data_IF_818568204326
#
_entry.id   IF_818568204326
#
_cell.length_a   1.000
_cell.length_b   1.000
_cell.length_c   1.000
_cell.angle_alpha   90.00
_cell.angle_beta   90.00
_cell.angle_gamma   90.00
#
_symmetry.space_group_name_H-M   'P 1'
#
loop_
_entity.id
_entity.type
_entity.pdbx_description
1 polymer ?
#
# COMPACT_ATOMS: atom_id res chain seq x y z
N UNK A 1 -7.29 9.69 10.83
CA UNK A 1 -6.87 8.31 10.62
C UNK A 1 -5.81 7.40 11.88
N UNK A 2 -4.89 7.29 12.52
CA UNK A 2 -4.43 6.58 13.95
C UNK A 2 -5.44 6.70 14.56
N UNK A 3 -6.72 6.94 14.39
CA UNK A 3 -7.59 6.37 15.43
C UNK A 3 -8.61 4.99 14.95
N UNK A 4 -8.82 5.07 13.82
CA UNK A 4 -8.84 4.04 12.89
C UNK A 4 -8.36 2.51 12.93
N UNK A 5 -7.12 2.75 12.98
CA UNK A 5 -5.72 2.27 12.67
C UNK A 5 -6.06 1.44 13.83
N UNK A 6 -5.72 2.05 15.15
CA UNK A 6 -5.27 1.74 16.56
C UNK A 6 -6.91 1.24 17.58
N UNK A 7 -7.91 1.10 16.31
CA UNK A 7 -9.15 0.77 16.98
C UNK A 7 -9.43 1.45 18.41
N UNK A 8 -9.70 2.97 18.48
CA UNK A 8 -9.31 3.79 19.16
C UNK A 8 -10.81 4.41 19.11
N UNK A 9 -11.99 3.91 19.30
CA UNK A 9 -13.62 3.70 19.14
C UNK A 9 -13.84 5.49 19.81
N UNK A 10 -13.74 5.09 20.93
CA UNK A 10 -14.28 6.44 21.77
C UNK A 10 -13.87 7.71 21.34
N UNK A 11 -12.43 7.99 20.62
CA UNK A 11 -11.98 8.88 19.93
C UNK A 11 -12.36 8.90 18.58
N UNK A 12 -12.29 8.17 17.68
CA UNK A 12 -13.36 8.34 16.78
C UNK A 12 -15.18 8.29 16.78
N UNK A 13 -15.49 8.06 17.95
CA UNK A 13 -17.12 8.47 18.19
C UNK A 13 -16.77 10.15 18.22
N UNK A 14 -16.03 10.89 19.08
CA UNK A 14 -16.09 11.70 19.54
C UNK A 14 -15.38 13.07 18.04
N UNK A 15 -14.65 12.34 17.41
CA UNK A 15 -14.60 12.92 16.26
C UNK A 15 -16.10 12.86 15.17
N UNK A 16 -16.61 11.71 15.05
CA UNK A 16 -17.73 12.21 14.25
C UNK A 16 -18.71 13.03 15.29
N UNK A 17 -18.86 12.95 16.54
CA UNK A 17 -19.98 13.78 16.99
C UNK A 17 -19.35 15.13 17.07
N UNK A 18 -18.26 15.47 16.70
CA UNK A 18 -17.68 16.89 16.05
C UNK A 18 -17.79 17.21 14.81
N UNK A 19 -18.38 16.26 13.80
CA UNK A 19 -18.95 16.52 12.81
C UNK A 19 -17.87 16.63 11.66
N UNK A 20 -16.79 15.64 11.75
CA UNK A 20 -16.35 15.15 10.91
C UNK A 20 -16.72 13.79 9.77
N UNK A 21 -16.81 15.29 8.50
CA UNK A 21 -17.32 14.60 7.36
C UNK A 21 -16.85 12.82 6.86
N UNK A 22 -16.90 12.27 7.05
CA UNK A 22 -16.33 10.54 6.43
C UNK A 22 -16.22 10.57 5.04
N UNK A 23 -17.46 11.08 4.15
CA UNK A 23 -17.41 11.54 2.69
C UNK A 23 -15.81 12.02 2.34
N UNK A 24 -15.78 13.23 2.94
CA UNK A 24 -14.19 14.01 2.85
C UNK A 24 -12.71 13.59 2.89
N UNK A 25 -12.91 12.58 4.18
CA UNK A 25 -12.06 11.41 5.33
C UNK A 25 -11.72 10.48 4.16
N UNK A 26 -12.78 9.63 4.20
CA UNK A 26 -12.99 8.36 3.35
C UNK A 26 -12.43 8.41 1.87
N UNK A 27 -10.56 8.25 1.50
CA UNK A 27 -10.20 8.10 0.44
C UNK A 27 -10.37 6.42 -0.28
N UNK A 28 -10.06 6.10 -1.54
CA UNK A 28 -9.25 5.09 -1.47
C UNK A 28 -7.97 4.64 -0.94
N UNK A 29 -7.29 5.44 -0.86
CA UNK A 29 -6.04 4.94 -0.06
C UNK A 29 -5.62 4.57 1.51
N UNK A 30 -6.50 5.66 1.90
CA UNK A 30 -6.75 5.53 3.35
C UNK A 30 -7.55 4.33 3.43
N UNK A 31 -8.56 3.71 2.59
CA UNK A 31 -9.70 2.09 3.11
C UNK A 31 -8.43 1.02 2.76
N UNK A 32 -7.84 1.14 1.50
CA UNK A 32 -6.54 0.37 1.31
C UNK A 32 -5.65 0.17 1.97
N UNK A 33 -5.33 1.22 2.86
CA UNK A 33 -4.22 1.44 4.25
C UNK A 33 -4.96 0.18 5.15
N UNK A 34 -5.88 0.89 5.63
CA UNK A 34 -7.15 0.26 6.78
C UNK A 34 -7.23 -1.39 6.44
N UNK A 35 -7.05 -2.03 5.27
CA UNK A 35 -6.90 -3.42 5.09
C UNK A 35 -5.88 -4.37 5.24
N UNK A 36 -4.89 -3.34 4.95
CA UNK A 36 -3.36 -3.87 4.95
C UNK A 36 -2.66 -3.32 6.38
N UNK A 37 -3.16 -2.89 7.39
CA UNK A 37 -2.88 -2.74 8.98
C UNK A 37 -2.57 -3.69 9.36
N UNK A 38 -1.70 -4.07 10.36
CA UNK A 38 -1.08 -5.08 10.74
C UNK A 38 -1.94 -5.25 12.64
N UNK A 39 -2.24 -4.16 13.19
CA UNK A 39 -2.91 -3.82 14.36
C UNK A 39 -4.28 -3.98 14.96
N UNK A 40 -4.50 -5.01 15.87
CA UNK A 40 -5.93 -5.28 16.12
C UNK A 40 -6.11 -6.90 16.22
N UNK A 41 -7.14 -7.17 16.41
CA UNK A 41 -7.29 -8.79 16.96
C UNK A 41 -6.76 -9.62 15.93
N UNK A 42 -6.22 -10.66 15.43
CA UNK A 42 -5.97 -11.96 14.65
C UNK A 42 -7.73 -12.10 13.89
N UNK A 43 -7.73 -11.05 12.63
CA UNK A 43 -8.87 -11.48 11.67
C UNK A 43 -8.57 -12.98 10.88
N UNK A 44 -9.29 -13.00 9.86
CA UNK A 44 -9.60 -14.53 8.98
C UNK A 44 -9.28 -13.64 7.80
N UNK A 45 -9.30 -12.56 7.53
CA UNK A 45 -9.06 -12.36 6.03
C UNK A 45 -8.40 -12.36 5.12
N UNK A 46 -6.85 -12.91 5.64
CA UNK A 46 -6.03 -13.85 5.00
C UNK A 46 -6.20 -14.93 4.60
N UNK A 47 -6.66 -15.95 5.43
CA UNK A 47 -7.00 -16.91 4.88
C UNK A 47 -8.69 -16.92 3.61
N UNK A 48 -9.75 -16.31 4.05
CA UNK A 48 -10.44 -15.84 2.97
C UNK A 48 -9.81 -15.20 1.36
N UNK A 49 -9.48 -14.52 1.73
CA UNK A 49 -8.54 -13.91 0.13
C UNK A 49 -7.72 -14.62 -0.30
N UNK A 50 -6.74 -15.49 0.86
CA UNK A 50 -5.98 -16.59 -0.05
C UNK A 50 -6.77 -17.78 -0.76
N UNK A 51 -8.22 -18.19 -0.20
CA UNK A 51 -8.67 -19.36 -1.13
C UNK A 51 -9.14 -18.90 -1.75
N UNK A 52 -9.79 -17.75 -2.25
CA UNK A 52 -10.57 -16.71 -3.83
C UNK A 52 -9.91 -16.48 -4.40
N UNK A 53 -8.50 -16.16 -3.99
CA UNK A 53 -7.65 -15.28 -4.87
C UNK A 53 -6.55 -15.85 -5.62
N UNK A 54 -6.39 -17.23 -4.22
CA UNK A 54 -4.88 -18.03 -4.42
C UNK A 54 -3.83 -17.15 -4.34
N UNK A 55 -3.31 -16.18 -3.48
CA UNK A 55 -2.45 -15.01 -3.20
C UNK A 55 -0.95 -15.36 -2.75
N UNK A 56 -0.04 -15.39 -2.59
CA UNK A 56 0.71 -16.14 -1.86
C UNK A 56 1.37 -15.10 -0.68
N UNK A 57 2.29 -15.58 0.26
CA UNK A 57 2.88 -15.49 1.31
C UNK A 57 3.42 -13.99 1.24
N UNK A 58 3.09 -12.85 1.97
CA UNK A 58 3.03 -10.94 2.38
C UNK A 58 2.75 -10.57 0.81
N UNK A 59 1.10 -11.01 0.61
CA UNK A 59 0.21 -10.40 -0.22
C UNK A 59 -0.03 -8.98 0.18
N UNK A 60 0.08 -7.83 -0.10
CA UNK A 60 -0.54 -6.40 -0.18
C UNK A 60 -1.98 -6.40 -0.99
N UNK A 61 -3.09 -6.54 0.23
CA UNK A 61 -4.82 -6.79 -0.56
C UNK A 61 -4.88 -5.12 -1.04
N UNK A 62 -5.64 -5.82 -2.49
CA UNK A 62 -6.36 -5.04 -3.35
C UNK A 62 -7.47 -4.72 -2.98
N UNK A 63 -8.68 -3.80 -2.97
CA UNK A 63 -9.72 -3.75 -2.60
C UNK A 63 -10.93 -4.54 -3.61
N UNK A 64 -10.32 -4.60 -5.07
CA UNK A 64 -10.74 -5.48 -5.76
C UNK A 64 -10.91 -7.39 -5.59
N UNK A 65 -9.79 -7.35 -4.88
CA UNK A 65 -9.67 -9.12 -4.09
C UNK A 65 -11.00 -8.77 -2.99
N UNK A 66 -10.48 -7.69 -2.30
CA UNK A 66 -11.40 -8.05 -0.99
C UNK A 66 -12.60 -8.14 -1.45
N UNK A 67 -12.85 -7.27 -3.01
CA UNK A 67 -14.36 -7.46 -2.92
C UNK A 67 -14.87 -8.84 -3.73
N UNK A 68 -13.87 -9.30 -4.83
CA UNK A 68 -14.18 -10.97 -4.73
C UNK A 68 -14.46 -11.87 -3.59
N UNK A 69 -13.80 -11.63 -2.34
CA UNK A 69 -14.18 -12.04 -1.10
C UNK A 69 -15.33 -11.65 -0.63
N UNK A 70 -15.71 -10.51 -0.82
CA UNK A 70 -17.21 -10.41 -0.22
C UNK A 70 -17.95 -11.36 -1.07
N UNK A 71 -17.86 -11.18 -2.60
CA UNK A 71 -19.10 -11.65 -2.77
C UNK A 71 -19.10 -13.10 -2.77
N UNK A 72 -17.84 -13.92 -2.67
CA UNK A 72 -17.94 -15.34 -2.32
C UNK A 72 -18.35 -15.68 -1.02
N UNK A 73 -18.27 -14.59 0.26
CA UNK A 73 -18.82 -14.83 1.28
C UNK A 73 -20.24 -14.42 1.35
N UNK A 74 -20.87 -14.03 0.31
CA UNK A 74 -22.47 -13.16 0.33
C UNK A 74 -23.07 -14.42 -0.83
N UNK A 75 -22.28 -15.43 -1.04
CA UNK A 75 -22.81 -16.90 -2.20
C UNK A 75 -23.03 -15.93 -3.89
N UNK A 76 -22.02 -15.17 -4.23
CA UNK A 76 -21.93 -14.84 -5.19
C UNK A 76 -23.18 -14.31 -5.70
N UNK A 77 -24.12 -14.13 -5.25
CA UNK A 77 -25.65 -13.49 -5.94
C UNK A 77 -25.47 -12.09 -5.57
N UNK A 78 -24.58 -11.70 -4.31
CA UNK A 78 -24.41 -10.52 -3.85
C UNK A 78 -23.03 -9.60 -4.83
N UNK A 79 -23.50 -8.46 -5.92
CA UNK A 79 -22.31 -8.00 -5.90
C UNK A 79 -21.68 -6.65 -5.41
N UNK A 80 -20.45 -6.27 -5.05
CA UNK A 80 -19.78 -5.77 -4.45
C UNK A 80 -19.06 -4.35 -5.16
N UNK A 81 -19.26 -3.47 -4.19
CA UNK A 81 -18.86 -2.05 -5.38
C UNK A 81 -17.53 -2.34 -5.86
N UNK A 82 -16.84 -2.61 -4.91
CA UNK A 82 -15.01 -2.76 -5.43
C UNK A 82 -14.90 -3.59 -6.72
N UNK A 83 -16.15 -4.64 -7.17
CA UNK A 83 -15.75 -5.18 -8.58
C UNK A 83 -16.19 -4.10 -9.81
N UNK A 84 -16.99 -3.61 -9.63
CA UNK A 84 -17.82 -2.59 -10.33
C UNK A 84 -16.89 -1.91 -11.21
N UNK A 85 -17.37 -1.82 -12.66
CA UNK A 85 -16.15 -1.36 -13.26
C UNK A 85 -16.22 0.32 -13.57
N UNK A 86 -16.92 1.00 -12.69
CA UNK A 86 -16.91 2.40 -12.25
C UNK A 86 -15.54 2.50 -11.55
N UNK A 87 -15.59 2.20 -10.53
CA UNK A 87 -14.75 1.75 -9.32
C UNK A 87 -13.18 1.04 -9.61
N UNK A 88 -13.45 0.34 -10.41
CA UNK A 88 -12.08 -0.30 -11.29
C UNK A 88 -11.38 0.54 -12.03
N UNK A 89 -11.84 1.42 -12.90
CA UNK A 89 -11.71 2.18 -13.20
C UNK A 89 -10.62 3.76 -12.47
N UNK A 90 -11.59 3.90 -11.55
CA UNK A 90 -10.96 4.96 -10.48
C UNK A 90 -9.94 4.34 -9.69
N UNK A 91 -9.97 3.09 -9.62
CA UNK A 91 -8.94 2.50 -8.80
C UNK A 91 -7.49 2.15 -9.33
N UNK A 92 -8.02 1.94 -10.74
CA UNK A 92 -6.46 1.70 -11.51
C UNK A 92 -5.64 3.13 -11.81
N UNK A 93 -6.07 4.10 -11.68
CA UNK A 93 -5.54 5.40 -11.93
C UNK A 93 -5.24 6.01 -10.75
N UNK A 94 -5.76 5.86 -9.61
CA UNK A 94 -5.18 5.20 -8.61
C UNK A 94 -3.99 4.53 -8.05
N UNK A 95 -3.86 3.72 -8.28
CA UNK A 95 -2.79 2.81 -8.76
C UNK A 95 -1.68 3.38 -9.25
N UNK A 96 -1.79 3.79 -10.58
CA UNK A 96 -0.87 4.58 -11.35
C UNK A 96 -0.44 5.69 -10.79
N UNK A 97 -1.13 6.33 -10.63
CA UNK A 97 -0.51 7.47 -9.17
C UNK A 97 0.13 7.49 -7.90
N UNK A 98 -0.22 6.46 -7.47
CA UNK A 98 1.05 5.85 -6.22
C UNK A 98 2.96 5.27 -6.84
N UNK A 99 2.16 4.34 -8.20
CA UNK A 99 3.65 4.15 -8.39
C UNK A 99 4.12 5.09 -9.30
N UNK A 100 3.73 6.06 -10.06
CA UNK A 100 4.36 7.56 -10.22
C UNK A 100 5.05 8.10 -9.03
N UNK A 101 4.27 8.05 -7.94
CA UNK A 101 4.79 9.19 -6.65
C UNK A 101 6.02 7.88 -6.40
N UNK A 102 5.97 6.84 -5.81
CA UNK A 102 7.33 6.05 -5.83
C UNK A 102 8.12 6.05 -6.93
N UNK A 103 8.37 6.06 -7.72
CA UNK A 103 9.46 5.99 -8.86
C UNK A 103 9.62 7.92 -8.51
N UNK A 104 9.04 8.86 -8.68
CA UNK A 104 9.54 10.23 -8.51
C UNK A 104 10.26 10.27 -7.37
N UNK A 105 9.84 9.91 -6.12
CA UNK A 105 10.65 9.63 -5.00
C UNK A 105 11.74 8.49 -4.91
N UNK A 106 12.14 7.51 -5.57
CA UNK A 106 12.94 6.92 -5.74
C UNK A 106 13.75 7.72 -6.88
N UNK A 107 13.79 8.45 -7.69
CA UNK A 107 14.77 9.26 -8.79
C UNK A 107 14.86 10.28 -7.57
N UNK A 108 14.20 11.11 -7.08
CA UNK A 108 14.80 11.60 -6.14
C UNK A 108 16.10 11.48 -5.14
N UNK A 109 15.86 10.46 -4.38
CA UNK A 109 16.69 9.49 -3.81
C UNK A 109 18.00 9.21 -4.38
N UNK A 110 17.42 9.20 -5.97
CA UNK A 110 18.87 9.08 -6.42
C UNK A 110 19.64 9.97 -7.00
N UNK A 111 19.20 11.24 -7.27
CA UNK A 111 19.94 12.20 -7.22
C UNK A 111 20.47 13.09 -6.37
N UNK A 112 19.52 12.53 -5.03
CA UNK A 112 20.50 13.35 -3.86
C UNK A 112 21.83 12.55 -3.33
N UNK A 113 21.91 11.25 -3.40
CA UNK A 113 22.91 10.55 -3.51
C UNK A 113 24.11 11.14 -4.56
N UNK A 114 23.76 11.02 -5.79
CA UNK A 114 24.71 11.33 -6.73
C UNK A 114 25.44 12.78 -6.64
N UNK A 115 24.53 13.93 -5.91
CA UNK A 115 25.19 14.96 -5.55
C UNK A 115 25.74 14.73 -4.34
N UNK A 116 25.69 14.35 -3.29
CA UNK A 116 26.54 14.09 -2.03
C UNK A 116 27.50 13.15 -2.73
N UNK A 117 27.80 12.31 -3.80
CA UNK A 117 29.46 12.22 -3.88
C UNK A 117 30.30 12.90 -5.02
N UNK A 118 29.93 13.96 -4.81
CA UNK A 118 30.39 15.57 -5.42
C UNK A 118 31.38 16.43 -4.55
N UNK A 119 31.35 15.79 -3.19
CA UNK A 119 32.63 16.05 -2.45
C UNK A 119 33.76 15.53 -2.67
N UNK A 120 34.32 16.43 -3.35
CA UNK A 120 35.76 16.52 -3.64
C UNK A 120 36.72 16.07 -2.09
N UNK A 121 37.32 15.27 -1.80
CA UNK A 121 38.85 15.68 -0.47
C UNK A 121 39.79 16.46 -1.25
N UNK A 122 39.88 17.58 -0.79
CA UNK A 122 41.12 18.00 -1.05
C UNK A 122 42.13 17.86 -0.25
N UNK A 123 43.39 17.08 -1.48
CA UNK A 123 44.45 17.26 -0.52
C UNK A 123 45.67 17.47 -2.25
N UNK A 124 46.78 18.58 -1.56
CA UNK A 124 47.86 19.21 -2.28
C UNK A 124 48.62 18.25 -3.12
N UNK A 125 49.05 19.56 -4.45
CA UNK A 125 49.50 19.15 -5.31
C UNK A 125 51.09 18.39 -4.83
N UNK A 126 51.74 18.03 -5.23
CA UNK A 126 53.03 17.14 -5.38
C UNK A 126 53.43 16.10 -5.96
N UNK A 127 53.95 16.04 -7.20
CA UNK A 127 54.57 14.64 -7.55
C UNK A 127 54.15 14.94 -9.43
N UNK A 128 55.17 15.19 -10.46
CA UNK A 128 54.91 15.72 -11.62
C UNK A 128 55.46 13.74 -12.17
N UNK A 129 55.07 13.52 -13.30
CA UNK A 129 55.65 12.28 -14.16
C UNK A 129 54.49 12.38 -14.98
N UNK A 130 54.96 12.42 -16.28
CA UNK A 130 54.10 11.73 -17.30
C UNK A 130 53.27 11.75 -17.97
N UNK A 131 52.42 12.54 -19.06
CA UNK A 131 52.09 12.28 -20.45
C UNK A 131 50.50 11.20 -20.73
N UNK A 132 49.23 12.25 -20.50
CA UNK A 132 48.54 11.96 -21.71
C UNK A 132 47.50 13.08 -21.91
N UNK A 133 47.72 14.35 -22.85
CA UNK A 133 47.05 14.73 -23.06
C UNK A 133 46.14 14.32 -24.31
N UNK A 134 44.67 14.59 -24.62
CA UNK A 134 43.70 14.38 -25.38
C UNK A 134 42.94 13.25 -25.55
N UNK A 135 41.84 13.50 -24.93
CA UNK A 135 40.65 13.17 -25.66
C UNK A 135 39.38 13.57 -24.63
N UNK A 136 39.02 14.88 -24.60
CA UNK A 136 37.68 15.32 -24.41
C UNK A 136 37.15 15.56 -25.76
N UNK A 137 36.32 14.46 -25.97
CA UNK A 137 35.03 14.77 -27.08
C UNK A 137 33.54 13.79 -26.79
N UNK A 138 32.68 14.44 -26.11
CA UNK A 138 31.47 14.10 -26.28
C UNK A 138 30.95 12.77 -26.60
N UNK A 139 30.12 11.95 -25.49
CA UNK A 139 29.82 10.79 -25.97
C UNK A 139 28.80 9.87 -24.60
N UNK A 140 27.84 11.17 -24.55
CA UNK A 140 26.45 10.42 -23.56
C UNK A 140 25.78 10.27 -24.81
N UNK A 141 25.85 8.82 -25.13
CA UNK A 141 24.89 7.46 -25.28
C UNK A 141 24.00 6.82 -24.45
N UNK A 142 22.71 7.50 -24.37
CA UNK A 142 21.39 6.61 -24.17
C UNK A 142 21.27 5.47 -24.40
N UNK A 143 21.93 3.90 -24.31
CA UNK A 143 20.65 3.15 -24.62
C UNK A 143 20.70 2.08 -23.71
N UNK A 144 19.19 2.16 -22.66
CA UNK A 144 18.62 1.34 -22.80
C UNK A 144 18.63 0.01 -23.11
N UNK A 145 18.37 -1.23 -21.86
CA UNK A 145 18.17 -1.81 -21.94
C UNK A 145 18.48 -3.07 -23.01
N UNK A 146 18.89 -4.31 -22.06
CA UNK A 146 18.42 -5.66 -22.46
C UNK A 146 19.99 -6.69 -23.36
N UNK A 147 20.93 -7.06 -22.57
CA UNK A 147 21.65 -8.64 -22.82
C UNK A 147 22.46 -9.02 -22.04
N UNK A 148 22.40 -10.44 -21.61
CA UNK A 148 22.93 -11.43 -20.61
C UNK A 148 21.48 -11.33 -19.06
N UNK A 149 20.74 -12.32 -19.40
CA UNK A 149 20.06 -13.05 -17.94
C UNK A 149 19.95 -14.66 -18.76
N UNK A 150 20.52 -15.24 -20.04
CA UNK A 150 20.71 -16.96 -19.93
C UNK A 150 21.93 -17.08 -20.03
N UNK A 151 22.61 -17.63 -18.51
CA UNK A 151 23.47 -18.81 -18.71
C UNK A 151 23.59 -18.92 -16.73
N UNK A 152 23.22 -19.34 -16.24
CA UNK A 152 24.03 -20.78 -15.44
C UNK A 152 23.13 -21.86 -14.42
N UNK A 153 22.59 -22.73 -15.40
CA UNK A 153 22.27 -23.73 -14.79
C UNK A 153 23.84 -24.79 -14.62
N UNK A 154 23.75 -25.37 -13.46
CA UNK A 154 24.56 -26.82 -12.86
C UNK A 154 25.67 -26.28 -12.47
N UNK A 155 25.80 -26.46 -11.35
CA UNK A 155 26.46 -27.44 -10.14
C UNK A 155 27.78 -27.54 -10.28
N UNK A 156 28.62 -28.54 -9.08
CA UNK A 156 28.50 -27.95 -7.90
C UNK A 156 30.21 -27.46 -7.73
N UNK A 157 30.44 -27.46 -6.05
CA UNK A 157 31.89 -27.41 -5.27
C UNK A 157 32.49 -26.57 -5.65
N UNK A 158 33.16 -25.45 -5.30
CA UNK A 158 34.53 -25.14 -4.89
C UNK A 158 34.66 -24.05 -3.95
N UNK A 159 34.75 -23.87 -2.60
CA UNK A 159 35.11 -23.51 -1.79
C UNK A 159 36.35 -22.33 -1.70
N UNK A 160 36.02 -20.91 -2.22
CA UNK A 160 36.95 -19.93 -0.90
C UNK A 160 36.23 -18.61 -0.63
N UNK A 161 36.51 -18.18 0.60
CA UNK A 161 35.58 -17.86 1.84
C UNK A 161 35.77 -16.09 0.93
N UNK A 162 34.56 -15.14 1.08
CA UNK A 162 34.68 -13.52 1.44
C UNK A 162 33.60 -12.95 1.94
N UNK A 163 33.90 -13.06 3.72
CA UNK A 163 33.86 -11.87 4.53
C UNK A 163 32.21 -11.78 4.55
N UNK A 164 31.82 -12.44 5.61
CA UNK A 164 30.64 -11.80 6.20
C UNK A 164 30.42 -10.18 6.42
N UNK A 165 29.28 -9.27 5.64
CA UNK A 165 28.97 -8.06 6.59
C UNK A 165 27.64 -7.75 7.58
N UNK A 166 27.80 -7.14 8.66
CA UNK A 166 27.19 -7.76 10.03
C UNK A 166 25.76 -7.86 9.85
N UNK A 167 25.10 -8.60 11.10
CA UNK A 167 23.74 -8.12 11.17
C UNK A 167 23.26 -7.18 11.55
N UNK A 168 22.40 -6.49 10.66
CA UNK A 168 21.43 -5.39 11.49
C UNK A 168 20.04 -5.73 10.95
N UNK A 169 19.59 -5.42 12.26
CA UNK A 169 18.39 -6.15 12.59
C UNK A 169 17.65 -4.30 12.91
N UNK A 170 16.73 -4.41 12.56
CA UNK A 170 15.44 -3.31 12.88
C UNK A 170 15.56 -2.78 11.32
N UNK A 171 14.47 -3.61 10.11
CA UNK A 171 14.00 -3.20 9.23
C UNK A 171 12.74 -2.30 10.40
N UNK A 172 13.00 -1.00 9.96
CA UNK A 172 11.59 0.03 10.61
C UNK A 172 11.05 -0.05 9.36
N UNK A 173 9.59 -0.44 9.59
CA UNK A 173 8.44 -0.51 8.45
C UNK A 173 8.31 1.40 8.40
N UNK A 174 9.28 2.04 7.57
CA UNK A 174 8.70 3.25 7.24
C UNK A 174 7.12 2.92 6.77
N UNK A 175 6.13 3.61 7.86
CA UNK A 175 5.17 4.06 7.92
C UNK A 175 5.09 5.29 6.83
N UNK A 176 4.45 5.01 5.62
CA UNK A 176 4.58 6.09 4.36
C UNK A 176 3.23 7.34 5.01
N UNK A 177 4.15 8.36 5.75
CA UNK A 177 3.25 9.38 6.58
C UNK A 177 2.29 9.84 4.90
N UNK A 178 1.22 9.63 4.66
CA UNK A 178 -0.06 10.20 3.87
C UNK A 178 -0.37 11.47 3.82
N UNK A 179 0.55 12.26 4.56
CA UNK A 179 0.87 13.64 4.83
C UNK A 179 1.27 14.56 3.43
N UNK A 180 0.76 14.38 2.26
CA UNK A 180 1.01 15.48 1.57
C UNK A 180 0.03 15.37 0.42
N UNK A 181 -0.88 16.42 1.01
CA UNK A 181 -2.11 16.93 0.24
C UNK A 181 -1.44 18.35 -0.23
N UNK A 182 -0.75 18.58 -0.52
CA UNK A 182 -0.31 19.90 -2.00
C UNK A 182 0.25 19.33 -3.13
N UNK A 183 -0.72 19.94 -4.21
CA UNK A 183 -0.16 20.29 -5.74
C UNK A 183 -0.79 19.86 -6.56
N UNK A 184 -1.78 20.78 -7.08
CA UNK A 184 -2.54 21.21 -8.50
C UNK A 184 -2.94 19.82 -9.50
N UNK A 185 -4.48 19.63 -9.46
CA UNK A 185 -5.09 20.95 -10.53
C UNK A 185 -6.55 20.72 -10.56
N UNK A 186 -6.98 21.45 -9.70
CA UNK A 186 -8.72 22.03 -10.58
C UNK A 186 -9.81 21.60 -11.24
N UNK A 187 -9.61 19.82 -11.30
CA UNK A 187 -11.09 19.36 -11.99
C UNK A 187 -12.03 18.51 -11.03
N UNK A 188 -11.73 18.03 -10.46
CA UNK A 188 -12.08 16.67 -9.88
C UNK A 188 -12.28 16.80 -7.90
N UNK A 189 -12.53 17.84 -8.00
CA UNK A 189 -13.15 18.17 -6.24
C UNK A 189 -14.09 17.67 -5.70
N UNK A 190 -14.78 16.95 -6.38
CA UNK A 190 -16.68 16.77 -6.29
C UNK A 190 -17.11 15.59 -6.88
N UNK A 191 -16.58 14.01 -6.53
CA UNK A 191 -16.59 13.19 -6.37
C UNK A 191 -16.15 12.52 -5.11
N UNK A 192 -17.09 11.89 -4.47
CA UNK A 192 -16.55 11.28 -3.30
C UNK A 192 -16.02 10.16 -3.65
N UNK A 193 -15.10 9.55 -3.11
CA UNK A 193 -14.62 8.32 -3.43
C UNK A 193 -15.58 7.00 -3.33
N UNK A 194 -16.32 7.60 -2.13
CA UNK A 194 -17.45 6.02 -1.76
C UNK A 194 -18.58 6.96 -1.83
N UNK A 195 -19.49 6.26 -1.97
CA UNK A 195 -20.80 6.48 -2.17
C UNK A 195 -21.70 6.47 -0.57
N UNK A 196 -20.87 5.44 -0.22
CA UNK A 196 -21.40 5.32 1.27
C UNK A 196 -20.38 5.14 2.54
N UNK A 197 -19.23 6.00 2.79
CA UNK A 197 -18.16 5.77 3.70
C UNK A 197 -18.38 5.13 4.70
N UNK A 198 -19.24 5.20 5.35
CA UNK A 198 -19.54 4.55 7.05
C UNK A 198 -19.84 2.45 6.64
N UNK A 199 -20.14 2.59 5.60
CA UNK A 199 -20.79 0.90 4.88
C UNK A 199 -19.00 0.58 4.84
N UNK A 200 -18.41 1.19 3.69
CA UNK A 200 -16.87 0.65 3.60
C UNK A 200 -16.43 0.39 4.69
N UNK A 201 -16.63 1.27 5.78
CA UNK A 201 -15.78 1.39 7.10
C UNK A 201 -16.26 0.20 7.87
N UNK A 202 -17.72 -0.43 7.67
CA UNK A 202 -18.55 -1.08 8.26
C UNK A 202 -18.13 -2.96 7.96
N UNK A 203 -18.06 -2.57 6.75
CA UNK A 203 -17.23 -3.63 6.45
C UNK A 203 -15.76 -4.21 6.58
N UNK A 204 -15.23 -3.13 6.40
CA UNK A 204 -13.65 -3.24 7.17
C UNK A 204 -13.28 -3.64 8.47
N UNK A 205 -14.36 -3.09 9.43
CA UNK A 205 -14.45 -3.85 10.52
C UNK A 205 -14.92 -5.00 11.08
N UNK A 206 -16.41 -5.29 10.32
CA UNK A 206 -16.51 -6.74 10.44
C UNK A 206 -15.45 -7.93 9.74
N UNK A 207 -14.86 -7.56 8.50
CA UNK A 207 -13.54 -8.36 8.00
C UNK A 207 -12.48 -8.50 8.77
N UNK A 208 -12.20 -7.26 9.70
CA UNK A 208 -11.14 -7.18 10.79
C UNK A 208 -11.36 -7.50 11.98
N UNK A 209 -12.79 -8.16 12.05
CA UNK A 209 -13.07 -8.60 13.78
C UNK A 209 -12.82 -7.37 14.80
N UNK A 210 -13.36 -6.12 14.22
CA UNK A 210 -13.45 -5.08 15.02
C UNK A 210 -14.69 -4.63 15.65
N UNK A 211 -15.31 -5.12 16.56
CA UNK A 211 -16.92 -5.22 16.77
C UNK A 211 -17.59 -4.46 17.56
N UNK A 212 -16.29 -3.56 18.45
CA UNK A 212 -17.14 -2.29 18.49
C UNK A 212 -16.86 -1.03 17.99
N UNK A 213 -15.99 -1.33 16.23
CA UNK A 213 -16.07 -0.30 16.06
C UNK A 213 -16.92 -0.03 14.60
N UNK A 214 -17.35 -1.55 14.24
CA UNK A 214 -18.30 -1.98 13.69
C UNK A 214 -19.45 -0.87 14.02
N UNK A 215 -20.26 -1.57 15.37
CA UNK A 215 -21.22 -0.96 15.89
C UNK A 215 -21.08 0.96 15.88
N UNK A 216 -19.87 1.25 16.02
CA UNK A 216 -19.77 2.86 15.91
C UNK A 216 -20.20 3.43 14.57
N UNK A 217 -19.47 2.30 13.47
CA UNK A 217 -20.01 2.75 12.07
C UNK A 217 -21.57 2.68 11.90
N UNK A 218 -22.23 1.40 11.94
CA UNK A 218 -23.66 1.29 11.89
C UNK A 218 -24.51 2.30 12.68
N UNK A 219 -23.95 2.59 13.92
CA UNK A 219 -25.02 3.51 14.16
C UNK A 219 -24.90 5.14 13.72
N UNK A 220 -23.58 5.34 13.00
CA UNK A 220 -23.57 6.98 12.41
C UNK A 220 -23.88 6.41 10.97
N UNK A 221 -23.80 5.09 10.43
CA UNK A 221 -24.60 5.14 8.76
C UNK A 221 -25.73 5.18 8.92
N UNK A 222 -26.20 6.03 8.04
CA UNK A 222 -27.80 6.04 7.50
C UNK A 222 -28.33 5.39 6.67
N UNK A 223 -28.01 4.12 6.36
CA UNK A 223 -28.23 2.51 5.55
C UNK A 223 -27.66 1.57 6.76
N UNK A 224 -28.11 1.73 7.53
CA UNK A 224 -28.60 0.07 8.22
C UNK A 224 -28.59 -1.03 7.41
N UNK A 225 -26.90 -1.69 6.91
CA UNK A 225 -27.07 -2.79 5.90
C UNK A 225 -27.02 -3.98 6.53
N UNK A 226 -28.67 -4.63 6.38
CA UNK A 226 -28.95 -6.08 6.35
C UNK A 226 -27.75 -7.24 5.99
N UNK A 227 -27.20 -6.62 5.15
CA UNK A 227 -25.82 -7.56 4.39
C UNK A 227 -24.73 -7.90 5.34
N UNK A 228 -24.38 -7.09 6.59
CA UNK A 228 -23.67 -7.41 7.30
C UNK A 228 -23.55 -8.13 8.31
N UNK A 229 -24.82 -8.00 8.80
CA UNK A 229 -25.35 -9.10 9.78
C UNK A 229 -24.90 -10.55 9.01
N UNK A 230 -25.57 -10.87 7.53
CA UNK A 230 -24.91 -12.37 7.20
C UNK A 230 -23.42 -12.45 7.22
N UNK A 231 -22.63 -11.33 6.31
CA UNK A 231 -20.96 -11.26 6.54
C UNK A 231 -20.50 -11.81 8.18
N UNK A 232 -21.02 -11.32 9.07
CA UNK A 232 -20.68 -11.68 10.25
C UNK A 232 -20.87 -12.56 10.77
N UNK A 233 -22.40 -13.33 10.58
CA UNK A 233 -22.63 -14.49 10.72
C UNK A 233 -21.36 -15.43 10.29
N UNK A 234 -21.53 -15.87 8.85
CA UNK A 234 -20.58 -16.12 8.17
C UNK A 234 -19.31 -16.62 8.14
N UNK A 235 -18.67 -14.93 8.93
CA UNK A 235 -17.39 -15.21 9.25
C UNK A 235 -17.06 -15.97 11.01
N UNK A 236 -17.90 -16.04 11.98
CA UNK A 236 -18.13 -16.69 12.91
C UNK A 236 -18.28 -18.05 12.89
N UNK A 237 -19.15 -18.28 11.83
CA UNK A 237 -19.44 -19.96 11.63
C UNK A 237 -17.90 -20.44 11.34
N UNK A 238 -16.92 -20.19 10.39
CA UNK A 238 -16.00 -20.40 10.06
C UNK A 238 -14.49 -20.61 11.32
N UNK A 239 -14.70 -20.25 12.21
CA UNK A 239 -14.19 -19.96 13.32
C UNK A 239 -14.70 -21.47 14.06
N UNK A 240 -15.83 -22.24 13.75
CA UNK A 240 -16.01 -23.68 14.91
C UNK A 240 -16.01 -24.95 13.88
N UNK A 241 -15.08 -24.75 12.71
CA UNK A 241 -14.84 -26.03 12.09
C UNK A 241 -13.47 -25.98 12.21
#
# INVERSE_FOLDING_TARGET
MEALINDRVDFVRLLLENGVSMGNFLTIGRLEELYNTGKGPPDTLFYVVRDVVKIRDRYRYQLSHIGLTIEKLMGNAYKSSYTTEPFRSKYVIYRNKLKKLRKQNQDSIRNSLASVSFATPLTNPDNLVTDAVLAAYSGNRALNHHILWRSRRDNPASNFGLIQPPKLSAMQETVIDIENESLCSDTEKDVDDFKYPFNELLIWAVLTKRQEMALCMWQHGEEAMAKVGFIYCELSAVKVT
#
